data_IF_096333701119
#
_entry.id   IF_096333701119
#
_cell.length_a   1.000
_cell.length_b   1.000
_cell.length_c   1.000
_cell.angle_alpha   90.00
_cell.angle_beta   90.00
_cell.angle_gamma   90.00
#
_symmetry.space_group_name_H-M   'P 1'
#
loop_
_entity.id
_entity.type
_entity.pdbx_description
1 polymer ?
#
# COMPACT_ATOMS: atom_id res chain seq x y z
N UNK A 1 -1.76 19.27 -1.64
CA UNK A 1 -2.27 19.31 -0.21
C UNK A 1 -1.53 17.69 0.29
N UNK A 2 -0.90 17.69 1.27
CA UNK A 2 -0.73 16.27 1.84
C UNK A 2 -1.66 15.55 2.42
N UNK A 3 -1.85 14.45 1.83
CA UNK A 3 -2.47 12.86 1.76
C UNK A 3 -1.99 11.74 2.43
N UNK A 4 -2.61 11.05 2.99
CA UNK A 4 -2.60 9.43 3.56
C UNK A 4 -3.53 8.64 2.58
N UNK A 5 -2.55 7.39 2.69
CA UNK A 5 -3.19 6.01 1.81
C UNK A 5 -2.56 4.76 2.43
N UNK A 6 -3.16 3.62 2.53
CA UNK A 6 -2.66 2.78 2.97
C UNK A 6 -2.94 2.23 1.40
N UNK A 7 -2.00 0.78 0.82
CA UNK A 7 -1.83 -0.15 0.26
C UNK A 7 -2.27 -1.28 0.54
N UNK A 8 -2.91 -2.67 0.25
CA UNK A 8 -2.87 -3.59 1.07
C UNK A 8 -3.13 -4.84 0.20
N UNK A 9 -2.31 -5.55 0.18
CA UNK A 9 -2.44 -7.37 -0.51
C UNK A 9 -3.43 -7.59 -0.92
N UNK A 10 -4.06 -7.43 -2.37
CA UNK A 10 -5.35 -8.08 -2.48
C UNK A 10 -6.92 -7.62 -2.03
N UNK A 11 -6.17 -5.89 -2.00
CA UNK A 11 -7.83 -5.57 -2.14
C UNK A 11 -8.62 -5.27 -3.09
N UNK A 12 -10.08 -4.99 -3.12
CA UNK A 12 -11.05 -5.98 -3.49
C UNK A 12 -10.99 -5.18 -4.89
N UNK A 13 -10.57 -3.83 -4.81
CA UNK A 13 -10.31 -3.00 -6.30
C UNK A 13 -8.75 -3.45 -7.03
N UNK A 14 -7.72 -3.74 -6.57
CA UNK A 14 -6.37 -3.99 -6.63
C UNK A 14 -5.97 -5.19 -6.14
N UNK A 15 -5.62 -5.98 -6.95
CA UNK A 15 -5.59 -7.48 -6.78
C UNK A 15 -3.68 -7.69 -6.87
N UNK A 16 -2.97 -6.33 -7.22
CA UNK A 16 -1.41 -6.62 -7.11
C UNK A 16 -0.88 -6.51 -5.23
N UNK A 17 0.22 -7.01 -4.92
CA UNK A 17 1.15 -6.65 -3.92
C UNK A 17 0.58 -5.44 -3.28
N UNK A 18 0.83 -5.19 -2.17
CA UNK A 18 1.66 -3.60 -1.56
C UNK A 18 2.28 -3.13 -2.31
N UNK A 19 3.63 -3.65 -2.30
CA UNK A 19 4.79 -3.16 -2.81
C UNK A 19 4.62 -2.78 -4.26
N UNK A 20 4.22 -3.68 -4.62
CA UNK A 20 3.82 -3.21 -6.63
C UNK A 20 2.79 -1.61 -6.69
N UNK A 21 2.18 -2.02 -5.72
CA UNK A 21 0.66 -0.70 -5.34
C UNK A 21 1.93 0.49 -5.42
N UNK A 22 2.78 0.34 -4.36
CA UNK A 22 3.33 1.48 -3.55
C UNK A 22 4.32 1.55 -4.67
N UNK A 23 4.98 0.85 -5.90
CA UNK A 23 5.69 1.00 -6.95
C UNK A 23 5.26 1.84 -7.73
N UNK A 24 4.02 1.35 -8.37
CA UNK A 24 3.11 1.87 -9.04
C UNK A 24 2.65 3.60 -8.72
N UNK A 25 2.80 4.08 -7.36
CA UNK A 25 2.16 5.08 -6.29
C UNK A 25 2.98 6.37 -7.06
N UNK A 26 4.20 5.62 -6.91
CA UNK A 26 6.05 6.58 -6.99
C UNK A 26 6.40 6.58 -8.08
N UNK A 27 5.55 6.55 -9.24
CA UNK A 27 5.78 6.73 -10.49
C UNK A 27 5.07 8.27 -10.85
N UNK A 28 3.73 7.91 -10.21
CA UNK A 28 2.77 9.33 -9.77
C UNK A 28 3.06 10.79 -9.16
N UNK A 29 3.66 10.13 -7.74
CA UNK A 29 3.82 10.84 -7.00
C UNK A 29 5.09 10.53 -5.79
N UNK A 30 6.18 10.61 -6.76
CA UNK A 30 7.83 10.73 -6.01
C UNK A 30 8.18 11.19 -4.87
N UNK A 31 7.29 12.37 -4.61
CA UNK A 31 7.61 12.47 -3.39
C UNK A 31 6.99 11.70 -1.72
N UNK A 32 6.35 10.56 -2.36
CA UNK A 32 5.74 9.67 -1.89
C UNK A 32 6.83 9.12 -0.74
N UNK A 33 6.25 9.11 0.63
CA UNK A 33 6.82 8.81 1.93
C UNK A 33 6.00 7.46 2.55
N UNK A 34 7.20 6.77 2.78
CA UNK A 34 6.50 5.47 3.65
C UNK A 34 6.60 5.68 5.53
N UNK A 35 5.56 5.69 5.64
CA UNK A 35 4.64 5.57 7.58
C UNK A 35 5.06 4.77 8.05
N UNK A 36 4.60 3.71 7.62
CA UNK A 36 4.96 2.13 8.02
C UNK A 36 4.41 0.80 7.29
N UNK A 37 4.56 -0.02 8.06
CA UNK A 37 4.54 -0.92 7.40
C UNK A 37 3.90 -2.46 8.11
N UNK A 38 3.27 -3.08 7.74
CA UNK A 38 3.04 -4.26 8.76
C UNK A 38 2.57 -5.50 8.12
N UNK A 39 2.45 -6.52 8.62
CA UNK A 39 2.38 -7.78 7.83
C UNK A 39 1.25 -8.89 8.51
N UNK A 40 0.04 -8.78 8.24
CA UNK A 40 -0.48 -9.88 9.16
C UNK A 40 -0.72 -10.80 8.55
N UNK A 41 -0.59 -12.04 9.42
CA UNK A 41 -0.80 -13.91 9.05
C UNK A 41 -1.96 -14.15 9.63
N UNK A 42 -3.32 -13.98 8.49
CA UNK A 42 -4.06 -14.58 8.87
C UNK A 42 -4.29 -16.26 8.55
N UNK A 43 -4.43 -16.80 9.84
CA UNK A 43 -5.09 -18.53 9.80
C UNK A 43 -6.62 -18.52 9.41
N UNK A 44 -6.22 -18.79 8.40
CA UNK A 44 -7.37 -19.17 7.54
C UNK A 44 -7.21 -20.20 6.12
N UNK A 45 -7.89 -20.96 5.40
CA UNK A 45 -7.89 -21.99 4.96
C UNK A 45 -6.62 -21.75 3.81
N UNK A 46 -6.35 -20.74 3.66
CA UNK A 46 -5.10 -19.83 2.26
C UNK A 46 -4.19 -19.52 3.13
N UNK A 47 -3.74 -19.77 4.55
CA UNK A 47 -2.67 -18.75 5.14
C UNK A 47 -2.29 -17.98 4.22
N UNK A 48 -3.05 -17.09 3.93
CA UNK A 48 -2.23 -15.88 2.63
C UNK A 48 -2.00 -14.97 3.63
N UNK A 49 -0.50 -14.29 3.70
CA UNK A 49 0.02 -13.74 4.49
C UNK A 49 -0.57 -12.08 3.97
N UNK A 50 -0.76 -11.38 4.60
CA UNK A 50 -1.58 -9.93 3.77
C UNK A 50 -0.20 -8.50 4.02
N UNK A 51 0.29 -8.01 3.39
CA UNK A 51 1.02 -6.78 3.71
C UNK A 51 0.11 -5.92 3.76
N UNK A 52 0.88 -4.14 4.67
CA UNK A 52 -0.11 -3.53 4.68
C UNK A 52 1.20 -2.19 4.60
N UNK A 53 1.12 -1.35 4.16
CA UNK A 53 1.87 -0.04 3.52
C UNK A 53 0.88 1.11 3.69
N UNK A 54 1.29 1.38 4.83
CA UNK A 54 1.13 2.93 4.99
C UNK A 54 1.90 4.23 4.20
N UNK A 55 1.04 5.03 3.62
CA UNK A 55 2.11 5.88 2.66
C UNK A 55 1.67 7.65 3.05
N UNK A 56 2.51 8.71 3.08
CA UNK A 56 1.96 10.07 2.96
C UNK A 56 2.81 10.02 1.45
N UNK A 57 1.64 11.40 0.92
CA UNK A 57 2.28 12.04 -0.15
C UNK A 57 1.28 13.90 -0.63
N UNK A 58 1.87 14.27 -1.80
CA UNK A 58 1.34 15.28 -1.78
C UNK A 58 1.05 15.53 -3.30
N UNK A 59 -0.10 16.13 -3.20
CA UNK A 59 -0.97 16.15 -4.83
C UNK A 59 -0.47 17.51 -4.46
N UNK A 60 -0.21 17.73 -5.98
CA UNK A 60 0.62 19.19 -6.34
C UNK A 60 -1.00 19.15 -6.93
N UNK A 61 -2.10 20.40 -7.00
CA UNK A 61 -3.42 20.92 -7.47
C UNK A 61 -3.08 21.03 -8.90
#
# INVERSE_FOLDING_TARGET
MWKIKEFRDFDDDDNRPATEQLEHHLLKYPNTQVLGYSVNHFENANNRERSYILIKYQEEN
#
